data_IF_444430566307
#
_entry.id   IF_444430566307
#
_cell.length_a   1.000
_cell.length_b   1.000
_cell.length_c   1.000
_cell.angle_alpha   90.00
_cell.angle_beta   90.00
_cell.angle_gamma   90.00
#
_symmetry.space_group_name_H-M   'P 1'
#
loop_
_entity.id
_entity.type
_entity.pdbx_description
1 polymer ?
#
# COMPACT_ATOMS: atom_id res chain seq x y z
N UNK A 1 -18.59 6.91 59.44
CA UNK A 1 -17.61 8.38 58.40
C UNK A 1 -16.17 8.10 58.03
N UNK A 2 -15.36 6.73 58.21
CA UNK A 2 -14.58 5.95 57.58
C UNK A 2 -14.47 5.49 56.12
N UNK A 3 -15.95 5.39 55.87
CA UNK A 3 -15.64 4.98 54.07
C UNK A 3 -15.73 6.05 52.75
N UNK A 4 -16.40 7.19 53.74
CA UNK A 4 -16.42 8.25 52.57
C UNK A 4 -15.62 8.85 51.89
N UNK A 5 -14.09 9.22 52.70
CA UNK A 5 -13.02 9.33 52.68
C UNK A 5 -11.93 8.52 51.54
N UNK A 6 -12.38 7.06 51.47
CA UNK A 6 -12.09 6.08 50.70
C UNK A 6 -12.27 6.11 49.32
N UNK A 7 -13.37 6.17 49.27
CA UNK A 7 -14.08 6.92 48.31
C UNK A 7 -13.70 8.51 47.60
N UNK A 8 -14.13 9.00 48.06
CA UNK A 8 -12.92 10.36 47.91
C UNK A 8 -11.74 10.03 46.91
N UNK A 9 -10.61 9.62 48.12
CA UNK A 9 -9.26 9.78 47.40
C UNK A 9 -9.43 8.19 46.36
N UNK A 10 -10.39 7.62 46.17
CA UNK A 10 -10.13 6.85 45.02
C UNK A 10 -10.85 7.56 43.61
N UNK A 11 -11.60 8.75 43.50
CA UNK A 11 -12.05 9.48 42.48
C UNK A 11 -11.00 10.35 42.63
N UNK A 12 -10.06 11.06 43.22
CA UNK A 12 -9.33 11.48 43.05
C UNK A 12 -8.21 11.74 42.69
N UNK A 13 -7.82 9.90 42.90
CA UNK A 13 -6.66 8.84 42.16
C UNK A 13 -7.08 8.73 40.38
N UNK A 14 -8.17 8.78 39.97
CA UNK A 14 -8.85 8.65 38.87
C UNK A 14 -8.69 10.04 38.24
N UNK A 15 -9.17 11.19 38.64
CA UNK A 15 -8.92 12.36 37.90
C UNK A 15 -7.42 12.44 37.74
N UNK A 16 -6.57 12.16 38.58
CA UNK A 16 -5.34 12.92 38.18
C UNK A 16 -4.34 11.55 37.62
N UNK A 17 -5.03 10.50 37.25
CA UNK A 17 -4.50 9.66 36.06
C UNK A 17 -4.97 9.90 34.68
N UNK A 18 -6.31 10.56 34.61
CA UNK A 18 -6.81 11.08 33.23
C UNK A 18 -6.50 12.43 33.00
N UNK A 19 -5.61 13.17 34.25
CA UNK A 19 -4.93 14.44 33.36
C UNK A 19 -3.51 13.97 32.61
N UNK A 20 -2.85 12.74 32.65
CA UNK A 20 -1.98 12.77 32.68
C UNK A 20 -1.09 11.72 31.61
N UNK A 21 -2.09 11.74 30.47
CA UNK A 21 -1.89 11.03 29.12
C UNK A 21 -2.25 12.21 28.05
N UNK A 22 -1.97 13.41 27.77
CA UNK A 22 -1.95 14.31 27.14
C UNK A 22 -0.55 13.70 25.90
N UNK A 23 -0.23 12.68 25.36
CA UNK A 23 0.74 12.61 24.42
C UNK A 23 0.79 13.68 23.77
N UNK A 24 2.51 13.91 24.20
CA UNK A 24 3.01 14.94 22.69
C UNK A 24 2.13 15.26 21.59
N UNK A 25 1.49 16.23 21.23
CA UNK A 25 1.30 16.02 20.02
C UNK A 25 2.77 15.76 19.17
N UNK A 26 2.76 14.92 18.38
CA UNK A 26 4.17 14.60 17.25
C UNK A 26 3.87 15.73 16.82
N UNK A 27 4.10 16.89 16.67
CA UNK A 27 4.75 18.21 15.99
C UNK A 27 4.69 17.63 14.41
N UNK A 28 3.47 17.39 13.55
CA UNK A 28 2.99 17.13 12.11
C UNK A 28 4.64 17.62 11.25
N UNK A 29 5.33 16.44 11.23
CA UNK A 29 5.90 17.40 10.16
C UNK A 29 5.51 17.64 9.51
N UNK A 30 5.25 18.79 8.79
CA UNK A 30 4.87 19.87 8.08
C UNK A 30 4.87 19.01 6.76
N UNK A 31 3.53 18.29 5.97
CA UNK A 31 3.70 17.43 5.12
C UNK A 31 4.59 18.71 3.70
N UNK A 32 4.69 18.18 3.05
CA UNK A 32 5.52 19.13 2.03
C UNK A 32 3.78 19.72 1.35
N UNK A 33 3.89 20.71 1.30
CA UNK A 33 2.74 21.18 0.51
C UNK A 33 2.85 20.39 -0.95
N UNK A 34 1.69 19.75 -1.19
CA UNK A 34 1.62 19.43 -3.04
C UNK A 34 1.35 20.49 -3.54
N UNK A 35 2.88 20.57 -4.62
CA UNK A 35 2.13 21.79 -5.73
C UNK A 35 1.17 21.72 -6.77
N UNK A 36 0.28 22.59 -6.56
CA UNK A 36 -0.61 23.21 -6.31
C UNK A 36 -0.80 22.91 -8.11
N UNK A 37 0.46 22.59 -8.71
CA UNK A 37 0.58 22.01 -10.74
C UNK A 37 1.87 21.71 -10.77
N UNK A 38 1.59 20.81 -11.88
CA UNK A 38 3.22 20.31 -12.35
C UNK A 38 3.29 21.05 -14.03
N UNK A 39 4.79 21.31 -14.19
CA UNK A 39 4.81 21.91 -15.40
C UNK A 39 5.34 20.59 -16.40
N UNK A 40 4.36 20.67 -17.24
CA UNK A 40 4.31 19.52 -18.39
C UNK A 40 4.22 20.34 -19.77
N UNK A 41 5.03 19.95 -20.74
CA UNK A 41 5.03 20.77 -21.82
C UNK A 41 5.03 22.30 -22.15
N UNK A 42 5.57 22.70 -21.24
CA UNK A 42 5.76 24.42 -20.98
C UNK A 42 4.67 24.82 -20.45
N UNK A 43 2.94 24.30 -20.03
CA UNK A 43 2.10 24.58 -19.37
C UNK A 43 2.08 23.98 -17.78
N UNK A 44 1.44 24.90 -17.00
CA UNK A 44 1.30 24.00 -15.69
C UNK A 44 -0.24 23.23 -15.92
N UNK A 45 0.02 22.03 -15.50
CA UNK A 45 -1.11 21.15 -15.33
C UNK A 45 -1.98 21.08 -13.75
N UNK A 46 -3.25 21.15 -13.63
CA UNK A 46 -3.53 21.19 -12.25
C UNK A 46 -4.06 19.71 -11.74
N UNK A 47 -3.81 19.54 -10.77
CA UNK A 47 -4.34 18.21 -9.78
C UNK A 47 -5.81 18.15 -10.13
N UNK A 48 -6.25 16.80 -10.76
CA UNK A 48 -7.97 16.26 -10.54
C UNK A 48 -7.97 16.14 -9.26
N UNK A 49 -8.84 17.10 -8.62
CA UNK A 49 -9.32 16.97 -7.21
C UNK A 49 -10.92 15.69 -7.54
N UNK A 50 -11.14 14.99 -8.39
CA UNK A 50 -11.93 14.11 -8.08
C UNK A 50 -11.21 12.58 -8.27
N UNK A 51 -10.22 12.38 -8.57
CA UNK A 51 -9.15 11.39 -8.25
C UNK A 51 -8.38 11.07 -7.12
N UNK A 52 -8.96 9.83 -7.01
CA UNK A 52 -8.43 9.08 -5.29
C UNK A 52 -7.14 8.09 -5.88
N UNK A 53 -6.81 8.31 -4.53
CA UNK A 53 -5.14 7.63 -4.59
C UNK A 53 -5.16 6.72 -3.40
N UNK A 54 -4.49 4.91 -3.69
CA UNK A 54 -4.64 4.28 -2.12
C UNK A 54 -3.38 3.91 -2.69
N UNK A 55 -2.17 3.48 -1.50
CA UNK A 55 -1.21 2.99 -1.37
C UNK A 55 -1.70 1.54 -0.64
N UNK A 56 -1.03 0.44 -1.31
CA UNK A 56 -1.13 -0.88 -0.85
C UNK A 56 0.43 -1.17 -0.66
N UNK A 57 0.59 -1.54 0.73
CA UNK A 57 1.88 -2.28 0.77
C UNK A 57 1.90 -3.86 1.41
N UNK A 58 2.63 -4.57 0.78
CA UNK A 58 2.80 -5.55 1.73
C UNK A 58 4.28 -6.09 2.67
N UNK A 59 4.01 -6.04 4.08
CA UNK A 59 4.64 -6.42 5.27
C UNK A 59 5.17 -7.69 5.20
N UNK A 60 6.71 -7.90 5.25
CA UNK A 60 7.23 -8.99 5.70
C UNK A 60 8.37 -9.24 7.09
N UNK A 61 8.33 -10.16 7.61
CA UNK A 61 9.66 -9.78 8.72
C UNK A 61 10.79 -10.84 8.41
N UNK A 62 11.70 -10.24 8.24
CA UNK A 62 12.77 -11.47 8.54
C UNK A 62 13.39 -12.47 9.51
N UNK A 63 14.17 -13.31 9.64
CA UNK A 63 14.28 -13.94 10.59
C UNK A 63 14.75 -13.35 11.94
N UNK A 64 15.05 -12.20 11.54
CA UNK A 64 16.20 -11.49 12.41
C UNK A 64 15.08 -10.32 13.24
N UNK A 65 13.95 -10.51 12.29
CA UNK A 65 12.89 -9.48 13.39
C UNK A 65 12.38 -8.28 12.27
N UNK A 66 13.30 -8.14 11.18
CA UNK A 66 13.35 -6.73 10.33
C UNK A 66 12.12 -6.98 9.51
N UNK A 67 11.41 -5.71 9.91
CA UNK A 67 10.42 -5.39 8.81
C UNK A 67 10.85 -5.04 7.64
N UNK A 68 10.04 -5.63 6.15
CA UNK A 68 10.73 -5.35 5.26
C UNK A 68 9.49 -5.24 4.02
N UNK A 69 9.44 -4.16 3.04
CA UNK A 69 8.18 -3.68 2.25
C UNK A 69 8.30 -5.06 1.43
N UNK A 70 7.74 -5.54 1.09
CA UNK A 70 7.73 -6.75 -0.11
C UNK A 70 7.28 -6.47 -1.58
N UNK A 71 6.07 -5.53 -1.44
CA UNK A 71 5.36 -4.68 -2.34
C UNK A 71 5.22 -3.89 -2.25
N UNK A 72 4.73 -2.67 -3.34
CA UNK A 72 3.84 -1.28 -3.14
C UNK A 72 3.46 -1.66 -4.39
N UNK A 73 1.70 -0.96 -4.41
CA UNK A 73 1.00 -0.29 -5.44
C UNK A 73 0.23 0.60 -5.12
N UNK A 74 0.25 1.54 -6.04
CA UNK A 74 -0.32 2.77 -6.14
C UNK A 74 -1.58 2.80 -6.91
N UNK A 75 -2.85 2.07 -6.37
CA UNK A 75 -4.03 2.73 -7.23
C UNK A 75 -4.56 4.02 -7.15
N UNK A 76 -4.99 4.15 -8.73
CA UNK A 76 -5.21 5.29 -8.84
C UNK A 76 -7.10 5.32 -9.72
N UNK A 77 -7.66 5.93 -8.59
CA UNK A 77 -9.21 5.86 -9.53
C UNK A 77 -9.58 7.23 -10.04
N UNK A 78 -10.03 7.28 -11.17
CA UNK A 78 -10.63 8.65 -12.06
C UNK A 78 -12.12 9.04 -11.41
N UNK A 79 -12.47 9.86 -12.31
CA UNK A 79 -13.77 10.31 -11.67
C UNK A 79 -14.87 9.55 -12.13
N UNK A 80 -14.60 8.35 -13.44
CA UNK A 80 -15.01 7.35 -14.24
C UNK A 80 -15.32 6.24 -13.20
N UNK A 81 -14.53 6.11 -12.05
CA UNK A 81 -14.29 5.08 -11.31
C UNK A 81 -13.86 4.05 -11.34
N UNK A 82 -13.09 3.96 -13.28
CA UNK A 82 -12.10 3.04 -13.54
C UNK A 82 -10.61 2.97 -12.62
N UNK A 83 -10.08 2.20 -12.31
CA UNK A 83 -8.72 1.86 -11.15
C UNK A 83 -7.14 1.79 -12.48
N UNK A 84 -6.55 2.58 -12.22
CA UNK A 84 -5.10 2.34 -12.80
C UNK A 84 -4.34 1.65 -12.03
N UNK A 85 -3.34 0.96 -11.81
CA UNK A 85 -2.11 0.54 -10.80
C UNK A 85 -0.78 0.56 -11.06
N UNK A 86 0.16 1.37 -10.27
CA UNK A 86 1.32 1.15 -10.85
C UNK A 86 1.78 0.62 -9.49
N UNK A 87 2.80 -0.31 -10.10
CA UNK A 87 3.58 -1.33 -9.36
C UNK A 87 4.72 -0.65 -9.13
N UNK A 88 5.63 -0.06 -7.61
CA UNK A 88 6.89 0.00 -7.48
C UNK A 88 7.88 -1.03 -6.84
N UNK A 89 8.67 -1.30 -7.92
CA UNK A 89 9.91 -2.46 -7.46
C UNK A 89 10.24 -2.14 -5.86
N UNK A 90 10.46 -3.19 -5.40
CA UNK A 90 10.96 -2.61 -3.47
C UNK A 90 11.91 -2.35 -4.04
N UNK A 91 13.14 -2.51 -4.77
CA UNK A 91 14.80 -1.79 -5.21
C UNK A 91 14.59 -0.79 -5.23
N UNK A 92 13.62 0.21 -5.55
CA UNK A 92 13.74 1.61 -6.61
C UNK A 92 13.94 2.24 -5.25
N UNK A 93 15.09 3.39 -5.77
CA UNK A 93 16.10 4.14 -5.28
C UNK A 93 15.62 5.33 -5.15
N UNK A 94 15.52 5.44 -3.30
CA UNK A 94 14.47 6.48 -2.75
C UNK A 94 15.28 7.40 -1.59
N UNK A 95 15.30 8.62 -1.65
CA UNK A 95 15.61 9.57 -0.24
C UNK A 95 14.59 8.60 0.61
N UNK A 96 15.71 8.57 1.71
CA UNK A 96 14.63 8.64 2.97
C UNK A 96 15.32 8.69 4.91
N UNK A 97 14.22 9.07 5.30
CA UNK A 97 15.21 9.69 6.44
C UNK A 97 15.23 8.02 7.34
N UNK A 98 16.32 7.87 8.26
CA UNK A 98 17.08 7.09 9.12
C UNK A 98 16.76 7.50 10.15
N UNK A 99 16.11 7.09 11.49
CA UNK A 99 15.74 7.36 12.66
C UNK A 99 16.83 6.70 13.65
N UNK A 100 17.89 7.28 14.65
CA UNK A 100 19.00 7.16 15.23
C UNK A 100 17.85 6.55 16.89
N UNK A 101 18.95 6.02 17.20
CA UNK A 101 18.57 5.41 18.76
C UNK A 101 18.30 6.51 20.09
N UNK A 102 18.98 8.00 19.46
CA UNK A 102 18.95 9.05 20.25
C UNK A 102 18.13 9.82 20.05
N UNK A 103 17.52 9.66 18.58
CA UNK A 103 16.21 10.13 18.51
C UNK A 103 16.63 11.93 16.76
N UNK A 104 18.22 11.27 16.90
CA UNK A 104 18.91 12.18 15.53
C UNK A 104 18.15 11.31 14.54
N UNK A 105 18.23 12.45 13.20
CA UNK A 105 18.05 11.80 11.85
C UNK A 105 18.68 12.21 11.11
N UNK A 106 18.87 11.41 10.01
CA UNK A 106 19.64 12.26 9.05
C UNK A 106 18.89 11.47 7.69
N UNK A 107 19.20 12.09 6.39
CA UNK A 107 18.68 11.60 4.76
C UNK A 107 19.68 10.59 4.30
N UNK A 108 19.25 9.81 3.57
CA UNK A 108 20.30 9.20 3.03
C UNK A 108 19.51 8.34 1.77
N UNK A 109 20.26 7.66 0.48
CA UNK A 109 19.40 7.07 -0.09
C UNK A 109 19.45 5.32 -0.03
N UNK A 110 18.54 4.94 -0.35
CA UNK A 110 18.35 3.23 -0.01
C UNK A 110 17.04 2.70 -0.62
N UNK A 111 17.00 1.39 -0.71
CA UNK A 111 16.01 0.85 -1.83
C UNK A 111 14.67 0.86 -0.60
N UNK A 112 12.93 1.43 -1.57
CA UNK A 112 12.50 1.87 -0.84
C UNK A 112 11.67 1.06 -0.04
N UNK A 113 11.99 -0.45 -0.11
CA UNK A 113 12.03 -1.80 0.72
C UNK A 113 12.29 -1.62 2.32
N UNK A 114 13.43 -0.24 2.58
CA UNK A 114 13.96 -0.11 3.86
C UNK A 114 13.06 1.30 4.90
N UNK A 115 12.19 1.94 3.91
CA UNK A 115 11.84 3.22 4.26
C UNK A 115 10.80 2.74 5.80
N UNK A 116 10.30 1.38 5.31
CA UNK A 116 9.24 0.97 6.78
C UNK A 116 10.18 0.64 7.82
N UNK A 117 11.36 -0.04 7.69
CA UNK A 117 12.30 -0.15 8.90
C UNK A 117 12.60 0.49 9.44
N UNK A 118 13.35 1.71 8.97
CA UNK A 118 14.60 2.74 9.10
C UNK A 118 12.98 3.46 10.26
N UNK A 119 12.31 3.58 10.12
CA UNK A 119 11.11 4.42 10.99
C UNK A 119 10.17 3.58 11.60
N UNK A 120 10.63 2.68 11.72
CA UNK A 120 9.14 1.16 12.45
C UNK A 120 9.22 1.80 14.44
N UNK A 121 10.71 2.32 14.43
CA UNK A 121 11.05 1.94 15.91
C UNK A 121 10.62 3.66 16.77
N UNK A 122 10.25 5.07 15.81
CA UNK A 122 9.66 5.92 15.97
C UNK A 122 8.07 6.30 15.48
N UNK A 123 7.43 5.19 15.41
CA UNK A 123 6.23 4.79 15.18
C UNK A 123 5.93 5.61 13.73
N UNK A 124 6.43 5.84 12.93
CA UNK A 124 6.64 6.45 11.53
C UNK A 124 6.36 5.72 10.34
N UNK A 125 6.63 4.42 10.36
CA UNK A 125 6.77 3.38 9.05
C UNK A 125 5.48 3.95 8.35
N UNK A 126 4.34 3.83 8.40
CA UNK A 126 3.34 3.70 7.58
C UNK A 126 3.54 5.25 6.63
N UNK A 127 3.73 6.53 7.67
CA UNK A 127 3.62 7.80 7.53
C UNK A 127 4.99 8.22 6.62
N UNK A 128 6.32 7.42 6.67
CA UNK A 128 7.75 7.53 6.16
C UNK A 128 7.19 6.80 4.43
N UNK A 129 6.71 6.06 4.21
CA UNK A 129 6.33 5.31 3.55
C UNK A 129 5.76 5.92 2.24
N UNK A 130 4.27 6.17 2.84
CA UNK A 130 3.37 7.00 2.11
C UNK A 130 4.50 8.69 1.68
N UNK A 131 5.24 9.47 2.54
CA UNK A 131 6.00 10.35 1.95
C UNK A 131 7.30 10.13 1.03
N UNK A 132 7.49 8.89 1.38
CA UNK A 132 8.67 8.33 0.16
C UNK A 132 8.03 8.22 -1.15
N UNK A 133 6.70 7.46 -1.14
CA UNK A 133 6.15 7.03 -2.47
C UNK A 133 5.47 8.17 -3.09
N UNK A 134 4.99 9.00 -2.25
CA UNK A 134 4.92 10.85 -2.60
C UNK A 134 5.55 11.51 -3.43
N UNK A 135 7.07 11.51 -2.70
CA UNK A 135 8.33 11.96 -3.39
C UNK A 135 8.84 11.54 -4.55
N UNK A 136 8.70 10.21 -4.77
CA UNK A 136 8.72 9.40 -5.66
C UNK A 136 8.06 9.78 -6.82
N UNK A 137 6.69 10.09 -6.57
CA UNK A 137 5.66 10.43 -7.34
C UNK A 137 5.91 11.81 -7.86
N UNK A 138 6.89 13.00 -7.42
CA UNK A 138 6.96 14.14 -8.00
C UNK A 138 5.93 15.10 -6.87
N UNK A 139 5.77 14.51 -5.47
CA UNK A 139 5.20 14.96 -4.67
C UNK A 139 3.57 15.04 -4.60
N UNK A 140 3.10 14.12 -5.50
CA UNK A 140 1.51 13.85 -5.51
C UNK A 140 1.12 13.12 -3.69
N UNK A 141 0.03 13.54 -3.56
CA UNK A 141 -0.52 13.57 -2.67
C UNK A 141 -1.31 12.12 -2.59
N UNK A 142 -1.21 10.88 -1.76
CA UNK A 142 -1.14 9.59 -1.56
C UNK A 142 -2.15 10.07 -0.55
N UNK A 143 -3.80 9.90 -0.95
CA UNK A 143 -4.81 10.06 0.05
C UNK A 143 -5.16 9.31 0.82
N UNK A 144 -4.69 7.85 0.51
CA UNK A 144 -5.08 6.98 1.64
C UNK A 144 -3.89 6.07 1.71
N UNK A 145 -3.98 4.85 2.64
CA UNK A 145 -2.83 3.29 2.53
C UNK A 145 -3.29 2.58 2.86
N UNK A 146 -2.76 1.26 2.84
CA UNK A 146 -3.32 0.08 3.31
C UNK A 146 -1.93 -0.54 3.65
N UNK A 147 -1.40 -0.86 4.75
CA UNK A 147 -0.12 -2.16 4.89
C UNK A 147 -0.93 -3.23 5.64
N UNK A 148 -0.33 -4.59 4.98
CA UNK A 148 -1.11 -5.91 4.87
C UNK A 148 0.56 -6.84 5.34
N UNK A 149 0.60 -7.62 6.58
CA UNK A 149 1.49 -8.93 5.93
C UNK A 149 0.66 -9.80 5.92
N UNK A 150 1.57 -11.54 6.34
CA UNK A 150 1.10 -12.37 5.50
C UNK A 150 -0.23 -12.94 6.25
N UNK A 151 -0.23 -12.50 7.96
CA UNK A 151 -1.57 -13.19 8.36
C UNK A 151 -2.59 -12.71 8.04
N UNK A 152 -2.66 -10.87 8.14
CA UNK A 152 -3.84 -10.21 7.54
C UNK A 152 -4.27 -10.57 5.89
N UNK A 153 -3.00 -10.93 5.27
CA UNK A 153 -3.69 -11.35 3.88
C UNK A 153 -4.75 -12.52 3.90
N UNK A 154 -4.47 -13.48 4.97
CA UNK A 154 -5.42 -14.80 5.21
C UNK A 154 -6.21 -14.01 5.81
N UNK A 155 -6.57 -13.06 6.59
CA UNK A 155 -7.95 -12.54 7.21
C UNK A 155 -8.64 -11.97 6.29
N UNK A 156 -7.92 -11.52 4.93
CA UNK A 156 -8.87 -10.88 4.12
C UNK A 156 -8.96 -11.95 3.20
N UNK A 157 -8.50 -13.21 2.87
CA UNK A 157 -9.10 -14.37 2.28
C UNK A 157 -10.03 -14.52 2.90
N UNK A 158 -10.59 -15.03 4.30
CA UNK A 158 -11.45 -15.38 4.77
C UNK A 158 -12.54 -14.73 4.75
N UNK A 159 -12.43 -13.87 4.83
CA UNK A 159 -14.07 -13.02 4.39
C UNK A 159 -14.01 -13.01 3.07
N UNK A 160 -13.37 -13.38 2.14
CA UNK A 160 -13.61 -13.69 0.95
C UNK A 160 -14.08 -14.99 0.77
N UNK A 161 -14.81 -15.92 1.70
CA UNK A 161 -15.07 -17.22 2.06
C UNK A 161 -13.69 -17.92 1.88
N UNK A 162 -12.81 -17.60 1.42
CA UNK A 162 -11.67 -18.60 1.34
C UNK A 162 -11.10 -18.46 -0.14
N UNK A 163 -11.98 -17.82 -0.28
CA UNK A 163 -11.57 -18.81 -2.49
C UNK A 163 -10.70 -17.01 -2.92
N UNK A 164 -9.65 -17.12 -3.31
CA UNK A 164 -9.57 -15.82 -4.31
C UNK A 164 -9.28 -16.69 -5.96
N UNK A 165 -9.71 -16.24 -7.04
CA UNK A 165 -9.71 -16.97 -8.40
C UNK A 165 -8.71 -16.00 -8.79
N UNK A 166 -7.78 -16.76 -9.60
CA UNK A 166 -7.04 -15.88 -10.64
C UNK A 166 -6.46 -16.67 -12.04
N UNK A 167 -6.63 -16.00 -12.63
CA UNK A 167 -6.10 -16.74 -14.32
C UNK A 167 -4.37 -16.17 -14.30
N UNK A 168 -4.11 -17.32 -14.05
CA UNK A 168 -2.37 -17.28 -14.22
C UNK A 168 -1.84 -17.57 -15.37
N UNK A 169 -1.49 -16.26 -16.37
CA UNK A 169 -0.74 -16.55 -17.77
C UNK A 169 0.21 -17.18 -18.12
N UNK A 170 0.78 -16.94 -16.93
CA UNK A 170 2.34 -17.93 -16.69
C UNK A 170 2.44 -19.57 -16.73
N UNK A 171 3.44 -19.87 -17.18
CA UNK A 171 3.76 -21.26 -16.93
C UNK A 171 4.20 -21.32 -15.63
N UNK A 172 3.76 -21.43 -14.86
CA UNK A 172 3.51 -22.02 -13.18
C UNK A 172 4.34 -23.02 -12.84
N UNK A 173 4.63 -24.34 -14.09
CA UNK A 173 4.69 -25.41 -14.09
C UNK A 173 6.03 -26.03 -13.02
N UNK A 174 6.92 -24.95 -12.76
CA UNK A 174 8.25 -24.55 -12.59
C UNK A 174 8.37 -24.16 -10.44
N UNK A 175 6.37 -23.94 -10.14
CA UNK A 175 6.06 -23.80 -9.33
C UNK A 175 5.73 -25.06 -8.40
N UNK A 176 6.35 -25.55 -7.45
CA UNK A 176 6.02 -26.91 -6.80
C UNK A 176 4.75 -27.22 -6.02
N UNK A 177 4.42 -25.65 -5.73
CA UNK A 177 3.52 -25.66 -4.93
C UNK A 177 2.20 -25.83 -5.39
N UNK A 178 1.89 -25.99 -7.20
CA UNK A 178 1.08 -25.63 -8.18
C UNK A 178 0.75 -26.92 -8.94
N UNK A 179 2.07 -27.85 -9.01
CA UNK A 179 2.00 -28.86 -9.91
C UNK A 179 0.67 -29.81 -10.27
N UNK A 180 -0.15 -29.33 -9.34
CA UNK A 180 -1.71 -30.21 -9.31
C UNK A 180 -2.87 -29.24 -10.33
N UNK A 181 -2.21 -27.63 -10.43
CA UNK A 181 -3.41 -26.91 -11.33
C UNK A 181 -3.02 -26.64 -12.45
N UNK A 182 -2.11 -27.09 -13.49
CA UNK A 182 -1.61 -26.94 -14.56
C UNK A 182 -3.45 -26.87 -15.68
N UNK A 183 -4.15 -27.07 -14.94
CA UNK A 183 -5.41 -27.15 -16.09
C UNK A 183 -6.89 -26.47 -15.61
N UNK A 184 -6.56 -25.76 -14.80
CA UNK A 184 -7.69 -25.45 -13.64
C UNK A 184 -7.53 -23.79 -12.98
N UNK A 185 -8.40 -22.72 -13.18
CA UNK A 185 -7.69 -21.53 -12.52
C UNK A 185 -7.46 -21.79 -10.86
N UNK A 186 -6.44 -21.41 -10.44
CA UNK A 186 -5.55 -21.53 -9.40
C UNK A 186 -6.58 -20.92 -8.19
N UNK A 187 -7.14 -21.39 -6.99
CA UNK A 187 -7.90 -20.93 -5.92
C UNK A 187 -6.67 -20.79 -5.07
N UNK A 188 -6.55 -19.20 -4.80
CA UNK A 188 -5.68 -18.95 -3.68
C UNK A 188 -5.89 -18.18 -2.57
N UNK A 189 -5.77 -19.50 -1.23
CA UNK A 189 -6.55 -18.64 0.11
C UNK A 189 -5.18 -18.84 0.47
N UNK A 190 -5.22 -17.49 1.51
CA UNK A 190 -4.27 -17.48 2.81
C UNK A 190 -2.65 -17.49 2.35
N UNK A 191 -2.39 -18.67 3.04
CA UNK A 191 -1.04 -18.84 2.57
C UNK A 191 -0.12 -19.32 1.37
N UNK A 192 -1.49 -19.97 0.56
CA UNK A 192 -1.23 -20.24 -0.62
C UNK A 192 -0.77 -18.99 -1.63
N UNK A 193 -1.81 -17.64 -1.73
CA UNK A 193 -1.62 -16.59 -1.67
C UNK A 193 -0.28 -15.45 -1.67
N UNK A 194 0.30 -15.96 -0.74
CA UNK A 194 1.70 -15.61 -0.12
C UNK A 194 2.50 -15.97 -0.92
N UNK A 195 2.44 -17.33 -0.97
CA UNK A 195 3.62 -18.53 -1.76
C UNK A 195 3.64 -18.24 -3.10
N UNK A 196 2.56 -17.71 -3.62
CA UNK A 196 2.43 -17.11 -4.64
C UNK A 196 2.89 -15.58 -5.67
N UNK A 197 2.79 -14.69 -4.44
CA UNK A 197 3.57 -13.50 -4.91
C UNK A 197 5.27 -14.15 -4.00
N UNK A 198 5.62 -14.78 -3.25
CA UNK A 198 7.31 -14.65 -3.12
C UNK A 198 7.70 -15.94 -3.13
N UNK A 199 6.80 -16.77 -3.21
CA UNK A 199 7.96 -18.43 -3.37
C UNK A 199 7.76 -19.16 -4.84
N UNK A 200 8.27 -18.86 -5.56
CA UNK A 200 8.33 -19.78 -6.58
C UNK A 200 9.64 -20.79 -6.53
N UNK A 201 9.63 -21.77 -6.08
CA UNK A 201 10.27 -23.44 -5.38
C UNK A 201 11.63 -23.12 -5.04
N UNK A 202 11.24 -22.26 -4.01
CA UNK A 202 13.10 -21.86 -3.22
C UNK A 202 13.99 -20.79 -4.55
N UNK A 203 13.58 -20.21 -5.16
CA UNK A 203 14.61 -19.05 -6.41
C UNK A 203 13.99 -17.89 -5.51
N UNK A 204 15.09 -17.17 -5.34
CA UNK A 204 14.95 -15.82 -4.79
C UNK A 204 14.74 -14.84 -6.03
N UNK A 205 13.54 -14.87 -6.77
CA UNK A 205 13.79 -13.29 -7.42
C UNK A 205 14.18 -12.27 -7.05
N UNK A 206 14.98 -11.37 -8.05
CA UNK A 206 15.23 -10.17 -7.51
C UNK A 206 13.51 -9.12 -7.48
N UNK A 207 13.68 -8.04 -7.07
CA UNK A 207 12.59 -7.49 -6.37
C UNK A 207 11.86 -6.84 -7.69
N UNK A 208 13.04 -6.61 -9.31
CA UNK A 208 12.44 -6.23 -10.03
C UNK A 208 11.48 -7.17 -11.13
N UNK A 209 11.74 -8.48 -10.70
CA UNK A 209 11.42 -9.58 -11.87
C UNK A 209 10.09 -9.06 -12.32
N UNK A 210 9.93 -9.03 -13.25
CA UNK A 210 8.63 -8.59 -14.42
C UNK A 210 7.29 -9.14 -14.08
N UNK A 211 7.72 -10.91 -13.78
CA UNK A 211 6.57 -12.12 -13.44
C UNK A 211 6.22 -11.88 -12.12
N UNK A 212 7.09 -11.43 -10.87
CA UNK A 212 6.52 -11.55 -9.77
C UNK A 212 5.76 -10.35 -9.82
N UNK A 213 6.28 -9.27 -10.38
CA UNK A 213 5.37 -8.12 -9.70
C UNK A 213 4.12 -8.04 -10.76
N UNK A 214 4.02 -8.39 -11.99
CA UNK A 214 2.86 -9.02 -12.66
C UNK A 214 1.87 -10.08 -11.50
N UNK A 215 2.55 -10.93 -10.99
CA UNK A 215 1.40 -11.75 -9.84
C UNK A 215 0.98 -10.84 -8.87
N UNK A 216 1.66 -10.18 -8.33
CA UNK A 216 0.90 -9.11 -7.26
C UNK A 216 -0.30 -7.86 -8.17
N UNK A 217 -0.12 -7.79 -9.53
CA UNK A 217 -1.40 -6.97 -9.82
C UNK A 217 -2.35 -8.29 -10.14
N UNK A 218 -2.22 -9.12 -10.86
CA UNK A 218 -2.76 -10.20 -10.75
C UNK A 218 -4.02 -10.49 -9.39
N UNK A 219 -3.13 -10.68 -8.50
CA UNK A 219 -4.12 -10.70 -7.32
C UNK A 219 -4.21 -9.42 -6.42
N UNK A 220 -4.12 -8.55 -6.91
CA UNK A 220 -4.61 -7.21 -6.34
C UNK A 220 -6.25 -7.42 -7.07
N UNK A 221 -5.80 -7.20 -8.37
CA UNK A 221 -7.14 -7.43 -9.16
C UNK A 221 -7.98 -8.45 -8.91
N UNK A 222 -7.63 -9.43 -8.45
CA UNK A 222 -8.30 -10.78 -8.09
C UNK A 222 -9.21 -10.23 -6.73
N UNK A 223 -8.63 -9.83 -5.66
CA UNK A 223 -9.33 -9.29 -4.57
C UNK A 223 -10.11 -8.21 -4.72
N UNK A 224 -9.84 -7.07 -5.34
CA UNK A 224 -11.15 -5.67 -6.09
C UNK A 224 -12.16 -6.73 -6.46
N UNK A 225 -12.06 -7.67 -7.87
CA UNK A 225 -13.11 -8.43 -8.48
C UNK A 225 -13.61 -9.00 -7.67
N UNK A 226 -13.42 -9.64 -7.06
CA UNK A 226 -14.11 -10.80 -5.75
C UNK A 226 -14.95 -9.95 -4.43
N UNK A 227 -14.05 -8.88 -3.94
CA UNK A 227 -14.73 -7.83 -2.83
C UNK A 227 -15.65 -7.38 -3.93
N UNK A 228 -15.99 -6.83 -5.04
CA UNK A 228 -16.97 -6.16 -5.72
C UNK A 228 -18.02 -7.07 -5.47
N UNK A 229 -17.86 -8.25 -6.25
CA UNK A 229 -18.70 -9.29 -6.35
C UNK A 229 -19.70 -9.89 -4.86
N UNK A 230 -18.90 -9.68 -3.79
CA UNK A 230 -19.40 -10.11 -2.74
C UNK A 230 -20.46 -8.37 -1.93
N UNK A 231 -19.71 -7.74 -2.32
CA UNK A 231 -20.48 -5.79 -2.44
C UNK A 231 -22.07 -6.03 -2.98
N UNK A 232 -21.82 -6.29 -4.12
CA UNK A 232 -23.03 -6.15 -5.03
C UNK A 232 -24.46 -7.47 -4.35
N UNK A 233 -23.98 -8.51 -3.56
CA UNK A 233 -24.77 -9.33 -3.46
C UNK A 233 -25.58 -8.72 -1.84
N UNK A 234 -24.79 -8.47 -1.33
CA UNK A 234 -24.81 -7.86 0.18
C UNK A 234 -26.09 -6.64 0.19
N UNK A 235 -26.29 -6.71 1.07
CA UNK A 235 -27.26 -5.53 1.98
C UNK A 235 -26.62 -4.30 2.39
N UNK A 236 -27.16 -3.11 2.52
CA UNK A 236 -26.81 -1.84 2.47
C UNK A 236 -25.49 -2.09 3.95
N UNK A 237 -26.61 -2.51 5.36
CA UNK A 237 -25.91 -3.12 6.46
C UNK A 237 -25.32 -3.57 6.54
N UNK A 238 -24.93 -4.92 5.44
CA UNK A 238 -23.91 -5.99 5.24
C UNK A 238 -22.75 -5.50 4.87
N UNK A 239 -22.95 -4.57 3.65
CA UNK A 239 -21.59 -4.06 3.09
C UNK A 239 -21.24 -2.98 3.49
N UNK A 240 -21.76 -2.47 4.82
CA UNK A 240 -21.35 -1.69 5.93
C UNK A 240 -20.09 -2.15 6.84
N UNK A 241 -20.61 -3.49 7.32
CA UNK A 241 -19.68 -4.36 8.20
C UNK A 241 -18.87 -5.12 7.55
N UNK A 242 -19.16 -5.88 6.59
CA UNK A 242 -17.88 -5.98 5.31
C UNK A 242 -16.81 -5.42 5.56
N UNK A 243 -17.32 -3.82 4.94
CA UNK A 243 -16.20 -2.84 4.60
C UNK A 243 -15.22 -2.56 5.99
N UNK A 244 -16.01 -2.57 7.33
CA UNK A 244 -15.54 -2.43 8.38
C UNK A 244 -14.44 -3.37 8.54
N UNK A 245 -14.92 -4.56 8.94
CA UNK A 245 -14.33 -6.27 9.07
C UNK A 245 -12.48 -5.92 7.96
N UNK A 246 -13.15 -5.68 7.19
CA UNK A 246 -11.65 -4.94 6.01
C UNK A 246 -10.94 -4.24 6.42
N UNK A 247 -11.05 -3.02 7.19
CA UNK A 247 -10.59 -1.86 7.37
C UNK A 247 -9.87 -2.72 8.94
N UNK A 248 -10.67 -3.53 10.09
CA UNK A 248 -10.34 -4.08 11.06
C UNK A 248 -8.99 -5.11 10.21
N UNK A 249 -8.90 -5.56 9.36
CA UNK A 249 -8.05 -6.52 9.01
C UNK A 249 -6.46 -6.02 8.85
N UNK A 250 -6.91 -4.42 8.91
CA UNK A 250 -5.17 -3.36 7.77
C UNK A 250 -4.74 -2.98 9.07
N UNK A 251 -3.57 -2.70 8.87
CA UNK A 251 -2.87 -1.34 9.08
C UNK A 251 -3.31 -0.13 8.19
N UNK A 252 -4.03 0.94 8.18
CA UNK A 252 -4.76 1.99 7.41
C UNK A 252 -5.59 2.90 7.92
N UNK A 253 -5.75 3.84 6.95
CA UNK A 253 -6.69 5.19 7.55
C UNK A 253 -7.33 4.97 6.36
N UNK A 254 -7.98 3.88 5.96
CA UNK A 254 -8.89 3.82 5.13
C UNK A 254 -10.39 3.62 6.48
N UNK A 255 -11.41 4.03 6.15
CA UNK A 255 -12.62 4.56 6.68
C UNK A 255 -13.66 3.14 5.52
N UNK A 256 -14.64 2.34 6.52
CA UNK A 256 -15.69 1.50 5.88
C UNK A 256 -16.43 2.51 4.34
N UNK A 257 -16.59 3.65 4.15
CA UNK A 257 -17.13 4.33 3.24
C UNK A 257 -15.62 4.12 2.11
N UNK A 258 -14.72 4.60 2.73
CA UNK A 258 -13.44 4.28 1.52
C UNK A 258 -13.34 3.19 1.07
N UNK A 259 -13.74 1.76 1.73
CA UNK A 259 -13.58 0.45 1.41
C UNK A 259 -14.76 0.24 0.39
N UNK A 260 -16.02 0.99 0.45
CA UNK A 260 -16.97 0.53 -0.10
C UNK A 260 -16.98 1.58 -1.56
N UNK A 261 -16.43 2.40 -1.17
CA UNK A 261 -15.92 3.35 -2.76
C UNK A 261 -15.22 2.92 -3.75
N UNK A 262 -14.12 2.10 -2.99
CA UNK A 262 -13.17 1.26 -4.25
C UNK A 262 -13.58 -0.46 -4.51
N UNK A 263 -14.59 -0.35 -3.80
CA UNK A 263 -14.89 -1.95 -4.15
C UNK A 263 -16.26 -1.79 -5.04
N UNK A 264 -16.97 -0.71 -5.20
CA UNK A 264 -18.78 -0.55 -5.10
C UNK A 264 -18.80 -0.63 -7.16
N UNK A 265 -17.89 -0.29 -7.93
CA UNK A 265 -17.93 -0.78 -8.94
C UNK A 265 -16.83 -1.44 -10.36
N UNK A 266 -15.56 -1.96 -9.49
CA UNK A 266 -14.41 -2.26 -9.47
C UNK A 266 -14.66 -3.64 -10.22
N UNK A 267 -14.61 -4.54 -11.41
CA UNK A 267 -14.70 -5.63 -11.87
C UNK A 267 -13.34 -5.58 -12.33
N UNK A 268 -12.25 -5.19 -12.53
CA UNK A 268 -11.18 -5.32 -12.88
C UNK A 268 -10.30 -3.78 -12.97
N UNK A 269 -9.20 -4.07 -12.95
CA UNK A 269 -8.17 -2.40 -13.58
C UNK A 269 -8.13 -2.40 -15.24
N UNK A 270 -8.13 -1.04 -14.99
CA UNK A 270 -8.65 -0.35 -16.22
C UNK A 270 -6.83 -0.37 -17.21
N UNK A 271 -6.02 -0.07 -16.16
CA UNK A 271 -4.29 -0.45 -16.99
C UNK A 271 -3.73 -0.95 -15.58
N UNK A 272 -2.69 -1.89 -15.49
CA UNK A 272 -1.74 -2.11 -14.65
C UNK A 272 0.22 -2.24 -14.95
N UNK A 273 0.56 -1.33 -14.82
CA UNK A 273 2.13 -0.47 -15.05
C UNK A 273 2.81 -1.10 -14.04
N UNK A 274 4.06 -1.34 -14.32
CA UNK A 274 5.35 -1.59 -13.45
C UNK A 274 6.05 -0.20 -13.67
N UNK A 275 6.61 0.05 -12.50
CA UNK A 275 7.64 1.61 -12.60
C UNK A 275 8.94 1.42 -13.58
N UNK A 276 8.61 2.31 -15.15
CA UNK A 276 10.05 1.65 -15.85
C UNK A 276 11.19 2.15 -15.27
N UNK A 277 12.02 1.48 -15.61
CA UNK A 277 13.63 2.09 -14.91
C UNK A 277 14.74 1.11 -15.69
N UNK A 278 15.51 0.97 -14.63
CA UNK A 278 17.05 0.22 -15.46
C UNK A 278 17.16 -0.39 -13.89
N UNK A 279 18.02 -1.62 -13.80
CA UNK A 279 19.06 -1.67 -12.62
C UNK A 279 20.27 -1.08 -12.64
N UNK A 280 20.42 -0.65 -11.69
CA UNK A 280 22.23 -0.24 -11.33
C UNK A 280 22.93 -0.99 -10.06
N UNK A 281 23.83 -2.05 -10.82
CA UNK A 281 24.34 -2.50 -10.03
C UNK A 281 25.65 -1.79 -9.30
N UNK A 282 25.99 -2.03 -8.01
CA UNK A 282 27.77 -1.14 -7.48
C UNK A 282 27.70 -2.37 -6.80
N UNK A 283 29.21 -2.23 -6.46
CA UNK A 283 29.94 -3.27 -5.89
C UNK A 283 29.39 -4.00 -4.49
N UNK A 284 28.52 -2.99 -3.86
CA UNK A 284 27.55 -3.66 -2.86
C UNK A 284 25.92 -3.57 -2.87
N UNK A 285 25.74 -2.91 -4.07
CA UNK A 285 24.06 -2.99 -3.71
C UNK A 285 23.47 -2.64 -5.36
N UNK A 286 22.20 -3.25 -5.62
CA UNK A 286 21.63 -3.13 -6.67
C UNK A 286 19.98 -2.26 -6.53
N UNK A 287 20.21 -1.55 -7.35
CA UNK A 287 18.81 -0.67 -7.08
C UNK A 287 18.28 -0.97 -8.50
N UNK A 288 16.66 -0.48 -8.52
CA UNK A 288 15.96 0.14 -9.63
C UNK A 288 16.13 1.72 -9.36
N UNK A 289 16.46 1.98 -10.67
CA UNK A 289 16.77 3.92 -10.90
C UNK A 289 15.10 3.91 -11.90
N UNK A 290 14.21 4.78 -11.43
CA UNK A 290 13.52 4.85 -12.08
C UNK A 290 13.48 5.88 -13.03
N UNK A 291 12.87 5.47 -14.54
CA UNK A 291 12.86 6.36 -15.69
C UNK A 291 12.05 7.55 -15.54
N UNK A 292 12.82 8.91 -14.76
CA UNK A 292 12.06 10.03 -14.58
C UNK A 292 10.71 10.88 -15.59
N UNK A 293 10.97 10.21 -17.24
CA UNK A 293 10.43 10.98 -17.57
C UNK A 293 9.30 10.12 -18.35
N UNK A 294 9.47 8.78 -18.29
CA UNK A 294 7.95 8.02 -18.08
C UNK A 294 7.32 8.03 -16.70
N UNK A 295 7.85 8.16 -15.84
CA UNK A 295 7.49 8.55 -14.30
C UNK A 295 6.69 9.63 -14.34
N UNK A 296 6.80 11.04 -14.76
CA UNK A 296 6.42 12.23 -15.23
C UNK A 296 5.47 12.07 -15.43
N UNK A 297 5.25 11.28 -17.17
CA UNK A 297 4.44 11.53 -18.03
C UNK A 297 3.41 10.21 -17.28
N UNK A 298 3.40 9.20 -16.93
CA UNK A 298 2.58 8.83 -15.82
C UNK A 298 1.24 9.19 -14.86
N UNK A 299 2.24 10.30 -13.45
CA UNK A 299 1.92 10.76 -13.00
C UNK A 299 1.16 11.84 -13.52
N UNK A 300 1.39 12.81 -14.93
CA UNK A 300 0.40 13.78 -15.41
C UNK A 300 -0.39 12.75 -15.69
N UNK A 301 -0.91 12.09 -16.29
CA UNK A 301 -1.52 11.41 -17.20
C UNK A 301 -2.92 11.07 -16.14
N UNK A 302 -2.45 10.28 -14.91
CA UNK A 302 -3.42 10.03 -14.04
C UNK A 302 -3.94 10.51 -12.67
N UNK A 303 -2.89 11.53 -12.61
CA UNK A 303 -3.16 12.81 -11.28
C UNK A 303 -3.42 14.03 -11.88
N UNK A 304 -3.38 14.58 -13.08
CA UNK A 304 -3.86 15.65 -13.22
C UNK A 304 -4.90 15.67 -14.34
N UNK A 305 -5.14 16.90 -14.63
CA UNK A 305 -6.35 16.90 -15.75
C UNK A 305 -5.10 17.20 -16.88
N UNK A 306 -5.19 17.10 -17.84
CA UNK A 306 -4.84 17.50 -19.26
C UNK A 306 -5.84 18.72 -19.59
N UNK A 307 -5.34 19.65 -19.36
CA UNK A 307 -6.20 21.16 -20.01
C UNK A 307 -6.53 20.28 -21.85
N UNK A 308 -7.63 19.92 -22.37
CA UNK A 308 -8.20 19.64 -23.17
C UNK A 308 -7.67 21.29 -23.92
N UNK A 309 -6.99 21.07 -24.80
CA UNK A 309 -6.52 22.19 -25.92
C UNK A 309 -7.78 22.49 -26.23
N UNK A 310 -8.00 23.69 -25.49
CA UNK A 310 -9.47 24.13 -26.32
C UNK A 310 -8.65 24.89 -27.67
N UNK A 311 -9.44 24.08 -28.73
CA UNK A 311 -9.09 24.62 -29.99
C UNK A 311 -10.24 26.11 -30.63
#
# INVERSE_FOLDING_TARGET
MRNAWRSLLAALLCLLLLAGCAAPEAENAAATPEPEGMEFSGSTVLRDESIRSLLICAVSYDRDGYSLLTSLHVLVRNADGEIDLITIPKDTRVLMQHYGEDGASYTGYGPISDVYHAAEDAGLAEQSTVDAVSALLGGVRIDRYAFLNVVQLQDLADLLEGEIYIDVEDDVSDLNVYRGYQDVRPVLAGFASYSYLNDIGGIDYPGTDPYKLRRHQQLIEAFLSDFSGQMEALSQQEQEALAQDIVDCLRTDLTAQDVQSWTGQVRRLHTAHILEGYENETDQDSYWIPDRSALKTWVIEHFYCGQDEEE
#
